data_IF_075181640964
#
_entry.id   IF_075181640964
#
_cell.length_a   1.000
_cell.length_b   1.000
_cell.length_c   1.000
_cell.angle_alpha   90.00
_cell.angle_beta   90.00
_cell.angle_gamma   90.00
#
_symmetry.space_group_name_H-M   'P 1'
#
loop_
_entity.id
_entity.type
_entity.pdbx_description
1 polymer ?
#
# COMPACT_ATOMS: atom_id res chain seq x y z
N UNK A 1 -3.20 -5.91 37.92
CA UNK A 1 -2.70 -4.13 37.19
C UNK A 1 -3.52 -4.58 35.60
N UNK A 2 -4.79 -4.06 35.69
CA UNK A 2 -4.77 -3.98 34.34
C UNK A 2 -4.42 -3.00 33.19
N UNK A 3 -3.28 -3.77 32.59
CA UNK A 3 -3.06 -3.46 31.25
C UNK A 3 -4.12 -3.09 30.30
N UNK A 4 -4.02 -1.80 30.05
CA UNK A 4 -4.77 -1.09 28.74
C UNK A 4 -4.24 -1.34 27.83
N UNK A 5 -4.16 -2.54 26.63
CA UNK A 5 -3.47 -2.17 25.58
C UNK A 5 -3.84 -1.21 24.33
N UNK A 6 -3.31 -0.51 24.04
CA UNK A 6 -4.02 0.43 23.27
C UNK A 6 -4.54 0.26 21.97
N UNK A 7 -5.86 0.29 22.13
CA UNK A 7 -6.64 0.13 20.72
C UNK A 7 -5.70 0.41 19.46
N UNK A 8 -5.34 -0.76 18.55
CA UNK A 8 -4.98 -0.79 17.11
C UNK A 8 -5.40 0.21 16.78
N UNK A 9 -5.00 1.25 16.44
CA UNK A 9 -4.71 2.61 15.02
C UNK A 9 -5.60 1.11 14.03
N UNK A 10 -6.91 1.70 13.55
CA UNK A 10 -7.02 1.00 11.70
C UNK A 10 -6.10 1.87 11.26
N UNK A 11 -5.57 1.59 9.81
CA UNK A 11 -5.21 1.94 8.81
C UNK A 11 -6.72 2.01 7.69
N UNK A 12 -6.44 3.16 6.84
CA UNK A 12 -7.71 3.46 6.02
C UNK A 12 -7.36 1.85 4.91
N UNK A 13 -8.86 1.78 4.48
CA UNK A 13 -9.16 0.48 3.53
C UNK A 13 -8.80 0.69 3.06
N UNK A 14 -7.24 -0.27 1.90
CA UNK A 14 -6.58 -0.16 0.42
C UNK A 14 -8.00 -0.33 -0.11
N UNK A 15 -8.53 0.44 -1.20
CA UNK A 15 -9.45 0.19 -2.34
C UNK A 15 -8.31 -0.63 -3.80
N UNK A 16 -9.18 -1.24 -4.47
CA UNK A 16 -8.33 -1.69 -5.56
C UNK A 16 -7.45 -0.95 -6.61
N UNK A 17 -8.09 0.34 -6.59
CA UNK A 17 -7.45 1.42 -7.49
C UNK A 17 -5.94 2.14 -6.71
N UNK A 18 -6.01 2.07 -5.27
CA UNK A 18 -4.99 2.43 -4.74
C UNK A 18 -3.95 1.38 -4.84
N UNK A 19 -4.26 0.16 -4.86
CA UNK A 19 -3.35 -1.51 -4.84
C UNK A 19 -2.52 -1.24 -6.60
N UNK A 20 -3.65 -0.87 -7.26
CA UNK A 20 -2.80 -1.02 -8.91
C UNK A 20 -1.96 0.16 -8.93
N UNK A 21 -1.86 1.67 -7.90
CA UNK A 21 -1.20 2.60 -7.73
C UNK A 21 0.16 2.22 -6.99
N UNK A 22 -0.19 1.42 -5.85
CA UNK A 22 1.15 0.83 -4.94
C UNK A 22 1.80 0.28 -5.64
N UNK A 23 1.13 -0.85 -6.33
CA UNK A 23 2.05 -1.94 -7.22
C UNK A 23 2.76 -1.28 -8.17
N UNK A 24 2.35 0.11 -9.53
CA UNK A 24 3.04 0.57 -10.06
C UNK A 24 4.18 1.40 -9.57
N UNK A 25 3.86 1.70 -8.21
CA UNK A 25 5.23 2.62 -7.35
C UNK A 25 6.56 1.57 -6.77
N UNK A 26 5.92 0.55 -6.76
CA UNK A 26 6.87 -0.43 -6.53
C UNK A 26 7.40 -0.83 -7.35
N UNK A 27 6.66 -1.22 -9.09
CA UNK A 27 7.64 -1.84 -10.29
C UNK A 27 8.44 -0.37 -10.68
N UNK A 28 7.82 0.56 -10.63
CA UNK A 28 8.91 1.90 -10.89
C UNK A 28 10.52 2.10 -10.18
N UNK A 29 10.06 1.07 -8.58
CA UNK A 29 11.33 0.96 -8.16
C UNK A 29 12.02 2.63 -7.64
N UNK A 30 10.94 3.17 -7.83
CA UNK A 30 10.92 4.63 -7.37
C UNK A 30 11.03 5.37 -5.69
N UNK A 31 10.46 4.45 -4.91
CA UNK A 31 10.11 4.40 -3.38
C UNK A 31 9.80 3.07 -3.11
N UNK A 32 9.86 3.26 -1.89
CA UNK A 32 10.50 1.81 -0.81
C UNK A 32 8.77 1.70 -0.29
N UNK A 33 8.87 0.48 0.15
CA UNK A 33 7.44 0.09 0.89
C UNK A 33 6.98 0.27 1.89
N UNK A 34 8.16 1.39 2.80
CA UNK A 34 7.90 1.87 3.88
C UNK A 34 7.29 3.59 3.57
N UNK A 35 7.66 4.32 2.65
CA UNK A 35 7.39 5.28 2.02
C UNK A 35 6.52 5.40 1.43
N UNK A 36 6.14 4.38 0.61
CA UNK A 36 4.45 3.96 0.46
C UNK A 36 3.47 4.26 0.99
N UNK A 37 4.12 2.98 2.56
CA UNK A 37 2.85 2.83 3.57
C UNK A 37 2.87 4.06 3.89
N UNK A 38 4.13 5.09 3.92
CA UNK A 38 3.35 6.27 5.24
C UNK A 38 2.91 7.45 4.18
N UNK A 39 3.08 7.73 2.78
CA UNK A 39 2.09 8.12 1.72
C UNK A 39 0.58 8.44 1.42
N UNK A 40 0.65 6.68 1.92
CA UNK A 40 -1.20 5.84 1.57
C UNK A 40 -1.79 5.91 2.80
N UNK A 41 -0.77 6.33 4.15
CA UNK A 41 -1.60 6.38 5.70
C UNK A 41 -2.13 4.42 5.99
N UNK A 42 -1.07 3.35 5.32
CA UNK A 42 -1.54 2.31 5.43
C UNK A 42 -0.57 1.37 6.43
N UNK A 43 -0.60 0.50 6.53
CA UNK A 43 0.09 -0.36 7.07
C UNK A 43 1.52 -0.85 6.26
N UNK A 44 2.67 -0.97 6.33
CA UNK A 44 3.39 -1.32 5.53
C UNK A 44 3.60 -3.17 4.98
N UNK A 45 2.81 -4.00 6.33
CA UNK A 45 2.86 -5.32 6.12
C UNK A 45 1.33 -5.30 4.89
N UNK A 46 0.49 -4.63 4.84
CA UNK A 46 -0.57 -4.41 3.81
C UNK A 46 0.27 -4.12 2.56
N UNK A 47 1.14 -3.25 2.45
CA UNK A 47 2.01 -2.97 0.70
C UNK A 47 2.79 -4.84 0.71
N UNK A 48 3.17 -4.73 1.49
CA UNK A 48 3.71 -6.43 1.13
C UNK A 48 2.54 -7.52 0.73
N UNK A 49 1.33 -7.53 1.23
CA UNK A 49 0.17 -8.57 1.06
C UNK A 49 -0.33 -8.06 -0.22
N UNK A 50 0.31 -6.47 -0.90
CA UNK A 50 -0.46 -6.08 -2.38
C UNK A 50 0.72 -6.74 -3.53
N UNK A 51 2.42 -6.62 -2.91
CA UNK A 51 2.98 -6.55 -3.90
C UNK A 51 3.14 -8.31 -3.81
N UNK A 52 3.07 -9.30 -3.16
CA UNK A 52 3.14 -10.35 -3.10
C UNK A 52 2.03 -11.40 -3.83
N UNK A 53 0.99 -10.07 -4.14
CA UNK A 53 -0.18 -10.55 -4.43
C UNK A 53 -1.49 -11.71 -3.42
N UNK A 54 -0.79 -11.63 -2.26
CA UNK A 54 -1.99 -12.09 -1.23
C UNK A 54 -2.99 -11.57 -1.05
N UNK A 55 -3.00 -9.88 -1.02
CA UNK A 55 -4.23 -8.96 -1.30
C UNK A 55 -4.33 -8.62 -2.91
N UNK A 56 -5.37 -8.73 -3.40
CA UNK A 56 -6.04 -8.65 -4.55
C UNK A 56 -5.01 -8.99 -5.74
N UNK A 57 -5.55 -10.32 -5.53
CA UNK A 57 -4.59 -11.14 -6.64
C UNK A 57 -5.42 -10.66 -8.07
N UNK A 58 -4.46 -10.58 -9.29
CA UNK A 58 -5.08 -10.04 -10.78
C UNK A 58 -5.58 -8.59 -10.74
N UNK A 59 -4.84 -7.79 -9.71
CA UNK A 59 -4.97 -5.76 -10.03
C UNK A 59 -3.43 -6.09 -10.88
N UNK A 60 -3.48 -5.66 -11.89
CA UNK A 60 -2.49 -5.24 -12.25
C UNK A 60 -1.96 -3.65 -12.28
N UNK A 61 -0.96 -3.17 -12.08
CA UNK A 61 -0.29 -2.09 -11.68
C UNK A 61 -1.23 -0.82 -12.64
N UNK A 62 -1.19 -0.12 -11.60
CA UNK A 62 -1.60 1.40 -12.48
C UNK A 62 -0.66 1.37 -13.61
N UNK A 63 -1.21 2.06 -14.92
CA UNK A 63 -0.67 2.67 -15.83
C UNK A 63 -0.25 4.08 -15.39
N UNK A 64 0.64 4.09 -14.46
CA UNK A 64 1.62 5.63 -14.18
C UNK A 64 1.77 6.15 -15.68
N UNK A 65 0.75 6.65 -16.46
CA UNK A 65 1.26 7.93 -17.38
C UNK A 65 1.81 9.05 -17.17
N UNK A 66 2.53 8.90 -16.77
CA UNK A 66 4.21 9.98 -16.55
C UNK A 66 3.62 10.92 -17.59
N UNK A 67 2.36 11.92 -17.57
CA UNK A 67 1.84 13.01 -17.40
C UNK A 67 2.77 14.08 -17.57
N UNK A 68 4.21 14.20 -18.51
CA UNK A 68 4.91 15.23 -18.60
C UNK A 68 4.27 16.25 -19.53
N UNK A 69 3.52 17.12 -18.50
CA UNK A 69 3.28 18.66 -19.06
C UNK A 69 4.36 19.97 -18.51
#
# INVERSE_FOLDING_TARGET
MIVHFPKKRKSKPVDPMMAAEIKALLLANCMNQHDIAARYEINQGRVSEINTGAKFPGIEPAQLTFDFK
#
